data_IF_693518438845
#
_entry.id   IF_693518438845
#
_cell.length_a   1.000
_cell.length_b   1.000
_cell.length_c   1.000
_cell.angle_alpha   90.00
_cell.angle_beta   90.00
_cell.angle_gamma   90.00
#
_symmetry.space_group_name_H-M   'P 1'
#
loop_
_entity.id
_entity.type
_entity.pdbx_description
1 polymer ?
#
# COMPACT_ATOMS: atom_id res chain seq x y z
N UNK A 1 -53.83 10.65 19.36
CA UNK A 1 -53.03 11.74 19.01
C UNK A 1 -51.61 10.56 19.01
N UNK A 2 -50.83 10.33 18.21
CA UNK A 2 -49.74 9.60 17.66
C UNK A 2 -48.79 10.11 18.17
N UNK A 3 -48.24 10.29 19.21
CA UNK A 3 -46.63 11.07 19.28
C UNK A 3 -45.85 10.33 18.26
N UNK A 4 -45.63 10.58 17.33
CA UNK A 4 -44.19 10.90 16.39
C UNK A 4 -43.13 10.61 17.12
N UNK A 5 -42.23 9.58 17.48
CA UNK A 5 -41.04 9.67 17.98
C UNK A 5 -40.38 10.00 17.00
N UNK A 6 -40.34 11.54 17.04
CA UNK A 6 -38.53 12.01 16.20
C UNK A 6 -37.98 11.10 16.46
N UNK A 7 -36.82 10.15 15.83
CA UNK A 7 -36.11 9.87 15.58
C UNK A 7 -34.74 11.07 16.09
N UNK A 8 -34.25 10.51 17.55
CA UNK A 8 -33.44 11.34 18.00
C UNK A 8 -32.15 11.55 17.19
N UNK A 9 -31.37 12.41 16.76
CA UNK A 9 -30.74 13.07 15.44
C UNK A 9 -29.16 13.14 16.41
N UNK A 10 -28.84 11.89 17.03
CA UNK A 10 -27.61 11.70 17.74
C UNK A 10 -26.60 10.55 16.88
N UNK A 11 -26.85 10.79 15.40
CA UNK A 11 -25.82 10.02 14.43
C UNK A 11 -24.75 11.13 14.18
N UNK A 12 -23.91 11.42 14.73
CA UNK A 12 -22.40 12.61 14.47
C UNK A 12 -22.60 12.49 13.05
N UNK A 13 -23.04 12.83 12.08
CA UNK A 13 -23.06 13.28 11.00
C UNK A 13 -21.94 14.44 10.96
N UNK A 14 -20.28 14.44 10.22
CA UNK A 14 -19.56 15.73 10.01
C UNK A 14 -20.47 16.63 9.48
N UNK A 15 -20.30 17.61 9.47
CA UNK A 15 -20.86 18.78 8.21
C UNK A 15 -20.37 18.39 6.93
N UNK A 16 -21.52 18.73 5.99
CA UNK A 16 -21.10 17.80 4.89
C UNK A 16 -19.57 18.48 3.97
N UNK A 17 -19.98 19.98 4.46
CA UNK A 17 -18.42 20.54 4.15
C UNK A 17 -17.17 19.79 4.48
N UNK A 18 -16.78 19.34 5.51
CA UNK A 18 -15.79 18.48 6.06
C UNK A 18 -15.29 17.71 5.28
N UNK A 19 -16.69 16.62 4.91
CA UNK A 19 -16.58 15.64 3.89
C UNK A 19 -16.15 16.05 2.34
N UNK A 20 -16.28 16.95 1.97
CA UNK A 20 -16.14 17.14 0.52
C UNK A 20 -14.86 17.96 0.61
N UNK A 21 -14.54 18.72 1.93
CA UNK A 21 -12.90 19.54 1.57
C UNK A 21 -11.93 18.34 1.77
N UNK A 22 -12.75 17.32 2.69
CA UNK A 22 -11.29 16.28 2.55
C UNK A 22 -11.38 15.08 1.54
N UNK A 23 -12.28 14.93 0.89
CA UNK A 23 -12.56 14.41 -0.45
C UNK A 23 -11.79 15.16 -1.21
N UNK A 24 -11.41 16.27 -1.32
CA UNK A 24 -11.26 17.58 -1.90
C UNK A 24 -9.37 17.20 -2.30
N UNK A 25 -8.87 17.19 -0.76
CA UNK A 25 -7.82 17.32 -0.56
C UNK A 25 -6.97 15.94 -1.03
N UNK A 26 -7.95 14.62 -0.52
CA UNK A 26 -7.14 13.36 -1.03
C UNK A 26 -6.94 13.25 -2.66
N UNK A 27 -7.96 13.60 -3.31
CA UNK A 27 -8.38 13.19 -4.99
C UNK A 27 -6.70 14.55 -5.05
N UNK A 28 -6.43 15.60 -4.70
CA UNK A 28 -5.40 16.20 -4.73
C UNK A 28 -3.96 15.10 -4.87
N UNK A 29 -3.82 15.43 -3.49
CA UNK A 29 -2.64 13.96 -3.48
C UNK A 29 -3.14 12.48 -2.08
N UNK A 30 -3.14 11.76 -3.00
CA UNK A 30 -3.35 10.03 -2.65
C UNK A 30 -2.87 10.05 -1.24
N UNK A 31 -1.20 10.53 -1.52
CA UNK A 31 -0.51 10.38 -0.46
C UNK A 31 -0.21 10.94 0.99
N UNK A 32 -1.36 11.95 0.96
CA UNK A 32 -1.63 12.94 2.25
C UNK A 32 -1.84 11.74 3.83
N UNK A 33 -0.46 11.99 4.71
CA UNK A 33 -1.10 11.39 5.66
C UNK A 33 -2.02 12.40 6.93
N UNK A 34 -2.75 11.48 7.66
CA UNK A 34 -3.19 11.87 8.51
C UNK A 34 -3.34 13.12 8.94
N UNK A 35 -2.14 13.32 9.80
CA UNK A 35 -1.69 14.48 10.27
C UNK A 35 -1.77 15.58 9.35
N UNK A 36 -1.28 15.77 7.95
CA UNK A 36 -1.60 16.76 6.88
C UNK A 36 -2.99 16.91 7.26
N UNK A 37 -3.60 16.16 6.98
CA UNK A 37 -5.37 16.16 6.92
C UNK A 37 -5.97 17.16 7.83
N UNK A 38 -5.33 16.85 9.13
CA UNK A 38 -5.90 17.37 10.08
C UNK A 38 -5.61 18.86 10.52
N UNK A 39 -4.24 18.95 9.70
CA UNK A 39 -3.86 20.80 9.63
C UNK A 39 -4.42 21.36 8.40
N UNK A 40 -4.67 20.43 6.91
CA UNK A 40 -5.10 21.26 6.37
C UNK A 40 -7.39 21.57 6.35
N UNK A 41 -7.61 20.32 6.74
CA UNK A 41 -8.93 20.84 7.27
C UNK A 41 -9.45 21.34 8.63
N UNK A 42 -8.86 21.47 9.31
CA UNK A 42 -8.48 21.71 10.71
C UNK A 42 -9.06 21.02 11.63
N UNK A 43 -9.82 19.70 11.22
CA UNK A 43 -10.18 18.81 12.06
C UNK A 43 -9.71 17.53 12.73
N UNK A 44 -10.56 17.54 13.72
CA UNK A 44 -9.80 16.26 15.03
C UNK A 44 -9.46 15.09 14.02
N UNK A 45 -8.57 14.34 14.45
CA UNK A 45 -7.89 12.95 13.88
C UNK A 45 -9.01 12.34 13.74
N UNK A 46 -9.70 11.60 14.83
CA UNK A 46 -10.70 11.27 14.33
C UNK A 46 -12.22 11.06 14.19
N UNK A 47 -12.00 12.34 13.70
CA UNK A 47 -13.33 12.64 12.75
C UNK A 47 -12.60 12.31 11.26
N UNK A 48 -11.40 12.87 11.04
CA UNK A 48 -10.94 12.49 9.82
C UNK A 48 -11.03 10.92 9.39
N UNK A 49 -10.10 10.09 10.34
CA UNK A 49 -10.56 8.61 10.34
C UNK A 49 -11.68 8.17 9.77
N UNK A 50 -12.69 8.35 10.45
CA UNK A 50 -14.39 8.63 10.57
C UNK A 50 -14.64 8.83 8.98
N UNK A 51 -14.25 10.26 8.40
CA UNK A 51 -14.81 10.55 6.97
C UNK A 51 -14.31 9.25 6.29
N UNK A 52 -12.45 8.84 6.19
CA UNK A 52 -11.78 8.58 5.34
C UNK A 52 -12.30 7.09 4.98
N UNK A 53 -12.94 6.43 6.43
CA UNK A 53 -13.14 4.95 6.23
C UNK A 53 -14.75 4.82 6.08
N UNK A 54 -15.85 5.43 6.90
CA UNK A 54 -16.63 4.95 6.66
C UNK A 54 -18.08 6.07 6.13
N UNK A 55 -17.07 7.42 5.55
CA UNK A 55 -17.88 8.39 4.94
C UNK A 55 -17.53 8.31 3.28
N UNK A 56 -16.31 8.05 2.98
CA UNK A 56 -15.68 8.02 1.72
C UNK A 56 -15.08 6.66 1.07
N UNK A 57 -15.57 5.35 2.28
CA UNK A 57 -14.91 4.14 2.17
C UNK A 57 -13.45 3.95 1.63
N UNK A 58 -12.62 4.96 1.98
CA UNK A 58 -11.18 4.56 1.77
C UNK A 58 -10.41 4.00 2.51
N UNK A 59 -9.19 3.50 1.67
CA UNK A 59 -8.34 2.36 2.24
C UNK A 59 -6.87 2.98 1.85
N UNK A 60 -6.04 2.81 3.16
CA UNK A 60 -4.99 3.31 2.76
C UNK A 60 -3.94 1.87 2.52
N UNK A 61 -2.93 1.83 1.42
CA UNK A 61 -2.48 0.57 0.68
C UNK A 61 -0.84 1.24 0.19
N UNK A 62 -0.08 0.51 0.91
CA UNK A 62 1.43 0.55 -0.06
C UNK A 62 1.02 0.34 -1.16
N UNK A 63 2.27 0.29 -2.07
CA UNK A 63 2.17 -0.41 -3.59
C UNK A 63 2.96 -1.74 -3.34
N UNK A 64 2.45 -2.33 -4.18
CA UNK A 64 3.08 -4.08 -4.21
C UNK A 64 4.23 -4.25 -5.01
N UNK A 65 5.29 -4.51 -4.48
CA UNK A 65 6.14 -4.36 -5.52
C UNK A 65 6.52 -6.02 -5.83
N UNK A 66 6.88 -5.99 -7.10
CA UNK A 66 6.61 -7.50 -8.09
C UNK A 66 8.11 -7.34 -8.77
N UNK A 67 8.68 -8.80 -8.54
CA UNK A 67 9.61 -8.53 -9.50
C UNK A 67 9.56 -8.26 -11.26
N UNK A 68 8.77 -8.79 -11.53
CA UNK A 68 8.47 -8.28 -13.22
C UNK A 68 7.00 -8.33 -13.44
N UNK A 69 6.12 -7.63 -14.49
CA UNK A 69 4.75 -7.96 -14.84
C UNK A 69 4.79 -8.72 -15.84
N UNK A 70 4.29 -9.64 -15.36
CA UNK A 70 4.47 -10.92 -16.52
C UNK A 70 3.10 -10.83 -17.27
N UNK A 71 3.69 -11.09 -19.07
CA UNK A 71 2.98 -10.94 -19.68
C UNK A 71 1.46 -12.15 -19.71
N UNK A 72 0.29 -12.44 -20.28
CA UNK A 72 -0.30 -13.22 -20.43
C UNK A 72 0.78 -14.91 -20.64
N UNK A 73 1.13 -14.04 -21.53
CA UNK A 73 2.33 -15.81 -22.22
C UNK A 73 3.27 -15.88 -21.43
N UNK A 74 3.92 -15.09 -20.64
CA UNK A 74 4.92 -15.48 -19.20
C UNK A 74 4.22 -15.72 -18.32
N UNK A 75 3.12 -15.91 -18.17
CA UNK A 75 2.62 -16.75 -16.84
C UNK A 75 2.35 -18.22 -17.29
N UNK A 76 2.65 -18.27 -18.33
CA UNK A 76 2.09 -20.21 -18.59
C UNK A 76 3.37 -21.14 -18.58
N UNK A 77 4.71 -20.38 -18.85
CA UNK A 77 6.17 -21.01 -18.30
C UNK A 77 6.44 -21.30 -16.89
N UNK A 78 6.04 -20.40 -16.15
CA UNK A 78 6.19 -21.04 -14.35
C UNK A 78 5.75 -22.17 -14.11
N UNK A 79 4.15 -22.30 -15.05
CA UNK A 79 3.53 -23.02 -14.57
C UNK A 79 3.33 -24.32 -15.11
N UNK A 80 3.75 -24.45 -15.92
CA UNK A 80 4.44 -25.50 -16.57
C UNK A 80 6.04 -26.58 -16.05
N UNK A 81 6.04 -25.59 -16.12
CA UNK A 81 7.67 -26.29 -15.19
C UNK A 81 7.29 -25.84 -13.60
N UNK A 82 6.57 -25.68 -13.31
CA UNK A 82 6.25 -26.33 -11.72
C UNK A 82 5.55 -27.65 -11.64
N UNK A 83 4.42 -27.84 -12.50
CA UNK A 83 3.63 -28.77 -13.13
C UNK A 83 5.04 -30.01 -13.11
N UNK A 84 6.01 -29.96 -13.94
CA UNK A 84 6.45 -30.74 -14.30
C UNK A 84 7.86 -30.94 -13.56
N UNK A 85 8.13 -30.31 -12.63
CA UNK A 85 8.54 -30.39 -11.27
C UNK A 85 7.47 -31.32 -10.38
N UNK A 86 6.26 -30.80 -10.00
CA UNK A 86 5.63 -31.96 -8.91
C UNK A 86 5.47 -33.47 -9.42
N UNK A 87 5.02 -33.32 -10.77
CA UNK A 87 5.37 -34.84 -11.15
C UNK A 87 6.94 -35.78 -11.18
N UNK A 88 7.56 -35.02 -11.20
CA UNK A 88 9.23 -35.54 -11.40
C UNK A 88 9.46 -35.97 -9.69
N UNK A 89 9.06 -35.27 -8.70
CA UNK A 89 9.21 -35.49 -7.27
C UNK A 89 7.97 -36.19 -6.54
N UNK A 90 6.32 -36.10 -7.05
CA UNK A 90 5.48 -36.98 -6.32
C UNK A 90 6.22 -39.08 -6.60
N UNK A 91 7.02 -39.11 -7.38
CA UNK A 91 7.28 -40.51 -7.11
C UNK A 91 8.04 -40.87 -5.76
N UNK A 92 7.58 -42.10 -4.70
CA UNK A 92 8.20 -42.55 -3.13
C UNK A 92 9.50 -42.40 -3.07
N UNK A 93 10.20 -41.55 -3.87
CA UNK A 93 11.83 -41.51 -3.91
C UNK A 93 11.99 -40.86 -2.79
N UNK A 94 12.13 -41.05 -1.83
CA UNK A 94 12.25 -40.03 -0.48
C UNK A 94 13.51 -39.51 -0.17
N UNK A 95 14.58 -39.21 -1.42
CA UNK A 95 15.66 -38.23 -1.17
C UNK A 95 16.06 -37.77 -2.38
N UNK A 96 14.86 -37.30 -3.52
CA UNK A 96 15.26 -36.16 -4.53
C UNK A 96 15.70 -34.54 -3.92
N UNK A 97 15.28 -34.16 -2.97
CA UNK A 97 14.70 -33.09 -2.34
C UNK A 97 15.95 -32.35 -1.43
N UNK A 98 16.95 -33.69 -1.24
CA UNK A 98 18.19 -33.55 -0.64
C UNK A 98 19.62 -33.69 -1.51
N UNK A 99 19.36 -33.85 -3.05
CA UNK A 99 20.65 -33.79 -4.12
C UNK A 99 20.69 -32.24 -4.43
N UNK A 100 19.19 -31.25 -4.36
CA UNK A 100 19.18 -30.34 -4.97
C UNK A 100 20.41 -29.06 -3.93
N UNK A 101 21.37 -28.60 -4.71
CA UNK A 101 21.75 -27.57 -3.69
C UNK A 101 21.58 -26.26 -4.88
N UNK A 102 21.15 -25.16 -3.71
CA UNK A 102 20.57 -24.05 -4.52
C UNK A 102 21.40 -22.88 -4.14
N UNK A 103 22.26 -21.84 -4.80
CA UNK A 103 22.47 -20.76 -4.68
C UNK A 103 21.97 -19.55 -5.03
N UNK A 104 21.98 -18.48 -4.26
CA UNK A 104 21.58 -17.09 -4.82
C UNK A 104 22.24 -15.77 -3.89
N UNK A 105 22.45 -14.78 -4.67
CA UNK A 105 23.07 -13.42 -4.63
C UNK A 105 22.13 -12.50 -3.92
N UNK A 106 22.33 -12.04 -2.66
CA UNK A 106 21.71 -11.14 -2.10
C UNK A 106 22.37 -9.87 -2.14
N UNK A 107 22.01 -8.64 -2.27
CA UNK A 107 22.82 -7.29 -1.83
C UNK A 107 22.75 -7.27 -0.78
N UNK A 108 23.53 -6.46 0.21
CA UNK A 108 23.46 -5.66 1.32
C UNK A 108 23.94 -4.72 1.45
N UNK A 109 22.73 -3.58 1.50
CA UNK A 109 23.36 -2.37 1.62
C UNK A 109 23.34 -2.03 3.13
N UNK A 110 24.45 -1.16 3.11
CA UNK A 110 25.26 -0.01 4.54
C UNK A 110 24.11 1.02 4.89
N UNK A 111 23.19 1.03 4.21
CA UNK A 111 22.53 2.48 4.95
C UNK A 111 20.92 1.70 4.99
N UNK A 112 20.22 2.53 5.66
CA UNK A 112 18.55 2.49 5.53
C UNK A 112 18.09 2.90 4.28
N UNK A 113 17.14 1.62 4.15
CA UNK A 113 15.95 1.84 2.82
C UNK A 113 15.12 2.26 3.40
N UNK A 114 14.50 3.49 2.79
CA UNK A 114 13.57 4.19 2.88
C UNK A 114 11.84 2.83 3.06
N UNK A 115 11.60 3.16 4.00
CA UNK A 115 10.28 2.50 4.47
C UNK A 115 9.14 2.32 3.28
N UNK A 116 8.61 0.73 2.76
CA UNK A 116 7.66 0.54 1.92
C UNK A 116 6.35 1.60 2.45
N UNK A 117 6.34 1.92 3.48
CA UNK A 117 5.14 2.63 3.90
C UNK A 117 4.54 4.28 3.41
N UNK A 118 6.25 4.73 2.94
CA UNK A 118 6.12 5.96 2.35
C UNK A 118 5.31 5.59 0.47
N UNK A 119 5.32 4.94 0.40
CA UNK A 119 4.93 4.80 -0.57
C UNK A 119 3.32 4.55 -1.06
N UNK A 120 2.52 4.32 0.72
CA UNK A 120 1.15 4.26 0.79
C UNK A 120 0.23 5.08 0.47
N UNK A 121 -0.88 5.38 -0.71
CA UNK A 121 -1.71 5.89 -1.27
C UNK A 121 -3.58 5.26 -0.62
N UNK A 122 -3.99 6.43 -0.25
CA UNK A 122 -5.35 6.11 -0.02
C UNK A 122 -6.39 5.70 -1.84
N UNK A 123 -6.70 5.16 -1.31
CA UNK A 123 -7.38 4.27 -2.35
C UNK A 123 -8.72 3.95 -2.60
N UNK A 124 -10.09 4.00 -3.65
CA UNK A 124 -11.45 4.09 -3.59
C UNK A 124 -11.62 2.16 -3.42
N UNK A 125 -12.67 1.76 -2.64
CA UNK A 125 -12.97 0.27 -2.50
C UNK A 125 -12.76 -0.08 -4.07
N UNK A 126 -13.96 0.41 -5.17
CA UNK A 126 -13.43 -0.03 -6.48
C UNK A 126 -11.78 -0.14 -7.07
N UNK A 127 -11.46 0.70 -6.67
CA UNK A 127 -9.76 0.35 -7.31
C UNK A 127 -8.90 -0.49 -6.36
N UNK A 128 -8.47 -1.50 -7.90
CA UNK A 128 -7.06 -2.26 -7.78
C UNK A 128 -6.14 -1.56 -7.40
N UNK A 129 -5.10 -2.15 -6.27
CA UNK A 129 -3.79 -1.77 -5.87
C UNK A 129 -2.96 -1.84 -7.14
N UNK A 130 -2.44 -1.09 -7.13
CA UNK A 130 -1.19 -0.80 -8.93
C UNK A 130 0.26 -1.67 -8.07
N UNK A 131 0.98 -2.35 -9.02
CA UNK A 131 1.54 -3.07 -8.80
C UNK A 131 2.95 -2.53 -9.24
N UNK A 132 3.76 -2.69 -8.85
CA UNK A 132 5.16 -1.60 -9.51
C UNK A 132 6.27 -2.65 -9.75
N UNK A 133 7.05 -2.73 -11.34
CA UNK A 133 7.89 -3.30 -11.26
C UNK A 133 8.92 -3.08 -10.30
N UNK A 134 10.02 -3.96 -9.88
CA UNK A 134 11.06 -3.93 -8.58
C UNK A 134 12.06 -3.41 -9.56
N UNK A 135 12.19 -3.36 -11.28
CA UNK A 135 13.03 -2.11 -12.02
C UNK A 135 13.14 -0.84 -11.81
N UNK A 136 11.95 -0.61 -11.33
CA UNK A 136 12.15 1.02 -11.13
C UNK A 136 12.28 1.54 -10.02
N UNK A 137 12.81 1.04 -8.95
CA UNK A 137 13.56 1.50 -7.50
C UNK A 137 15.14 1.20 -7.78
N UNK A 138 15.95 0.61 -8.94
CA UNK A 138 16.70 0.70 -9.30
C UNK A 138 17.08 2.28 -9.76
N UNK A 139 16.54 2.59 -10.17
CA UNK A 139 16.92 4.11 -11.44
C UNK A 139 16.77 5.39 -9.54
N UNK A 140 17.98 5.49 -9.29
CA UNK A 140 18.18 6.05 -7.75
C UNK A 140 18.04 7.53 -8.19
N UNK A 141 17.80 8.20 -9.78
CA UNK A 141 16.97 9.44 -9.70
C UNK A 141 15.97 10.05 -9.41
N UNK A 142 15.29 9.13 -9.26
CA UNK A 142 13.68 9.32 -8.67
C UNK A 142 13.03 9.41 -7.00
N UNK A 143 13.87 8.70 -6.90
CA UNK A 143 14.20 8.33 -5.19
C UNK A 143 14.84 10.20 -4.67
N UNK A 144 15.22 11.02 -5.64
CA UNK A 144 15.86 12.21 -5.29
C UNK A 144 14.48 13.60 -4.60
N UNK A 145 13.44 13.06 -5.38
CA UNK A 145 12.15 13.75 -4.90
C UNK A 145 11.61 13.36 -3.64
N UNK A 146 12.43 12.29 -2.58
CA UNK A 146 11.55 12.06 -1.30
C UNK A 146 12.34 12.02 -0.31
N UNK A 147 13.26 13.12 -0.45
CA UNK A 147 14.62 13.15 0.59
C UNK A 147 14.22 14.68 0.84
N UNK A 148 13.48 14.93 2.08
CA UNK A 148 13.54 15.88 2.98
C UNK A 148 14.76 15.94 3.92
N UNK A 149 15.69 16.85 3.78
CA UNK A 149 16.66 16.47 4.56
C UNK A 149 16.50 16.52 6.22
N UNK A 150 16.35 15.86 6.98
CA UNK A 150 16.73 15.60 8.33
C UNK A 150 18.08 15.92 8.37
N UNK A 151 18.79 16.91 8.44
CA UNK A 151 19.75 17.36 9.34
C UNK A 151 19.18 17.77 10.42
N UNK A 152 20.03 17.77 11.66
CA UNK A 152 20.13 17.95 12.98
C UNK A 152 19.98 16.96 14.14
N UNK A 153 21.39 15.67 13.92
CA UNK A 153 21.49 15.54 15.11
C UNK A 153 22.72 14.65 15.19
N UNK A 154 23.89 15.80 15.46
CA UNK A 154 24.99 15.29 15.74
C UNK A 154 25.43 16.95 16.20
N UNK A 155 24.98 17.20 17.67
CA UNK A 155 25.48 18.13 18.82
C UNK A 155 24.94 17.45 19.69
N UNK A 156 25.99 16.77 20.57
CA UNK A 156 26.25 16.17 21.82
C UNK A 156 27.84 15.28 22.20
#
# INVERSE_FOLDING_TARGET
MMMMFEPDARLRRPPNENITKVEELVREDRQTTIRQLVHDASVSSGTIETILHQHLGLRRVCSKLVPHLLSLEQKNRPIQFCLSMLLKYSKPDSRRHSEVITGDETWVYFYDMPPKQQSSKWIFEDEVPKQFPNDSWRSASECSQFSSPREDFLNL
#
